data_IF_350803478136
#
_entry.id   IF_350803478136
#
_cell.length_a   1.000
_cell.length_b   1.000
_cell.length_c   1.000
_cell.angle_alpha   90.00
_cell.angle_beta   90.00
_cell.angle_gamma   90.00
#
_symmetry.space_group_name_H-M   'P 1'
#
loop_
_entity.id
_entity.type
_entity.pdbx_description
1 polymer ?
#
# COMPACT_ATOMS: atom_id res chain seq x y z
N UNK A 1 1.96 25.86 -48.26
CA UNK A 1 1.54 26.04 -46.49
C UNK A 1 0.74 24.85 -46.15
N UNK A 2 0.43 23.63 -46.88
CA UNK A 2 0.39 22.47 -46.18
C UNK A 2 1.80 21.90 -45.52
N UNK A 3 2.66 21.71 -45.80
CA UNK A 3 3.41 21.36 -44.53
C UNK A 3 4.08 21.57 -43.76
N UNK A 4 3.27 23.13 -43.16
CA UNK A 4 4.01 23.26 -41.76
C UNK A 4 3.09 22.76 -41.01
N UNK A 5 1.44 22.93 -41.09
CA UNK A 5 0.49 22.27 -40.46
C UNK A 5 0.45 20.89 -40.92
N UNK A 6 0.83 20.25 -41.36
CA UNK A 6 1.15 18.99 -41.37
C UNK A 6 1.97 18.30 -40.26
N UNK A 7 3.21 18.76 -40.82
CA UNK A 7 4.61 18.89 -39.30
C UNK A 7 4.09 18.99 -38.30
N UNK A 8 3.42 20.39 -37.66
CA UNK A 8 2.98 20.80 -36.75
C UNK A 8 1.26 19.76 -35.80
N UNK A 9 0.57 18.94 -37.09
CA UNK A 9 -0.23 17.74 -36.69
C UNK A 9 0.30 16.11 -36.53
N UNK A 10 1.48 16.18 -37.01
CA UNK A 10 2.25 14.85 -37.02
C UNK A 10 2.73 15.13 -35.55
N UNK A 11 3.57 16.01 -35.43
CA UNK A 11 3.89 16.15 -33.86
C UNK A 11 3.47 16.07 -32.74
N UNK A 12 2.20 17.04 -32.56
CA UNK A 12 1.07 16.68 -31.60
C UNK A 12 0.74 15.38 -32.04
N UNK A 13 0.26 14.49 -32.59
CA UNK A 13 0.02 13.47 -32.82
C UNK A 13 0.65 12.40 -31.89
N UNK A 14 2.01 12.61 -32.42
CA UNK A 14 3.23 11.81 -31.82
C UNK A 14 3.77 12.15 -30.36
N UNK A 15 3.52 13.00 -29.84
CA UNK A 15 3.60 13.58 -28.36
C UNK A 15 2.45 13.25 -27.66
N UNK A 16 1.16 13.09 -27.98
CA UNK A 16 0.09 12.45 -27.52
C UNK A 16 -0.07 10.61 -27.22
N UNK A 17 0.56 10.39 -28.60
CA UNK A 17 0.29 8.83 -28.22
C UNK A 17 1.74 8.50 -27.51
N UNK A 18 2.67 9.13 -27.28
CA UNK A 18 3.98 8.75 -26.20
C UNK A 18 3.79 9.38 -25.28
N UNK A 19 2.99 9.65 -24.61
CA UNK A 19 2.51 10.17 -23.09
C UNK A 19 1.36 9.67 -23.05
N UNK A 20 0.69 8.92 -23.79
CA UNK A 20 -0.70 7.89 -23.87
C UNK A 20 0.09 6.68 -23.11
N UNK A 21 1.01 6.45 -24.14
CA UNK A 21 1.74 4.73 -24.03
C UNK A 21 2.65 4.68 -22.90
N UNK A 22 3.54 5.68 -22.15
CA UNK A 22 3.96 6.01 -21.27
C UNK A 22 3.22 5.99 -20.22
N UNK A 23 2.02 6.65 -19.58
CA UNK A 23 1.26 6.35 -18.58
C UNK A 23 0.20 5.17 -18.49
N UNK A 24 -0.01 4.71 -19.94
CA UNK A 24 -0.57 3.26 -19.59
C UNK A 24 -0.09 1.94 -19.45
N UNK A 25 1.26 2.18 -19.66
CA UNK A 25 2.02 0.64 -19.01
C UNK A 25 2.27 1.24 -17.56
N UNK A 26 2.38 1.80 -17.01
CA UNK A 26 2.38 2.26 -15.80
C UNK A 26 1.32 1.56 -15.20
N UNK A 27 -0.27 2.00 -15.62
CA UNK A 27 -1.28 2.03 -15.06
C UNK A 27 -2.11 0.30 -15.10
N UNK A 28 -1.30 -0.08 -16.20
CA UNK A 28 -1.87 -2.07 -16.51
C UNK A 28 -0.75 -2.41 -14.96
N UNK A 29 0.72 -1.99 -15.36
CA UNK A 29 1.70 -2.18 -14.17
C UNK A 29 1.19 -2.56 -13.01
N UNK A 30 0.52 -1.40 -12.62
CA UNK A 30 -0.10 -1.16 -11.11
C UNK A 30 -1.04 -2.04 -11.11
N UNK A 31 -2.28 -2.15 -11.80
CA UNK A 31 -3.48 -2.68 -11.85
C UNK A 31 -3.15 -4.49 -12.04
N UNK A 32 -2.26 -4.45 -12.72
CA UNK A 32 -1.69 -6.03 -12.40
C UNK A 32 -0.58 -6.35 -11.34
N UNK A 33 -0.37 -5.70 -10.83
CA UNK A 33 0.54 -6.01 -9.67
C UNK A 33 -0.18 -5.62 -7.75
N UNK A 34 -1.69 -4.86 -8.06
CA UNK A 34 -2.72 -5.44 -6.87
C UNK A 34 -3.62 -6.54 -7.18
N UNK A 35 -3.64 -6.83 -8.52
CA UNK A 35 -4.43 -8.23 -8.86
C UNK A 35 -3.66 -9.54 -8.38
N UNK A 36 -2.60 -9.19 -8.57
CA UNK A 36 -1.33 -10.23 -8.08
C UNK A 36 -1.06 -10.53 -6.71
N UNK A 37 -1.46 -9.15 -5.97
CA UNK A 37 -1.03 -9.36 -4.54
C UNK A 37 -2.35 -9.70 -3.77
N UNK A 38 -3.20 -9.41 -4.49
CA UNK A 38 -4.61 -9.64 -3.85
C UNK A 38 -4.61 -11.02 -3.99
N UNK A 39 -4.53 -11.61 -5.15
CA UNK A 39 -4.58 -13.07 -5.65
C UNK A 39 -3.55 -14.15 -4.76
N UNK A 40 -2.29 -13.71 -4.15
CA UNK A 40 -1.69 -14.36 -3.71
C UNK A 40 -1.40 -13.91 -2.49
N UNK A 41 -2.32 -13.24 -1.88
CA UNK A 41 -2.08 -13.14 -0.16
C UNK A 41 -2.87 -14.21 0.74
N UNK A 42 -2.51 -14.24 1.67
CA UNK A 42 -2.83 -14.81 2.80
C UNK A 42 -4.67 -14.82 2.90
N UNK A 43 -5.54 -15.95 2.83
CA UNK A 43 -6.85 -16.04 2.44
C UNK A 43 -7.57 -16.12 3.75
N UNK A 44 -8.56 -15.79 3.99
CA UNK A 44 -9.80 -16.44 4.71
C UNK A 44 -9.54 -17.91 5.25
N UNK A 45 -9.77 -18.10 6.41
CA UNK A 45 -9.51 -19.50 6.67
C UNK A 45 -8.05 -20.56 6.82
N UNK A 46 -6.95 -19.47 6.43
CA UNK A 46 -6.16 -20.08 6.40
C UNK A 46 -5.13 -19.93 7.57
N UNK A 47 -4.79 -21.34 7.91
CA UNK A 47 -4.25 -21.54 9.26
C UNK A 47 -2.45 -20.97 9.26
N UNK A 48 -1.90 -20.02 10.19
CA UNK A 48 -0.83 -19.89 10.66
C UNK A 48 -0.66 -19.94 11.45
N UNK A 49 0.52 -20.20 11.91
CA UNK A 49 1.08 -20.41 13.54
C UNK A 49 2.05 -18.55 13.85
N UNK A 50 2.25 -18.80 15.14
CA UNK A 50 2.21 -17.77 15.67
C UNK A 50 3.78 -17.37 14.80
N UNK A 51 4.72 -17.72 14.47
CA UNK A 51 6.02 -17.63 13.98
C UNK A 51 5.46 -17.13 12.44
N UNK A 52 4.56 -17.58 12.03
CA UNK A 52 4.38 -16.68 10.52
C UNK A 52 3.49 -15.34 10.71
N UNK A 53 2.53 -15.69 11.67
CA UNK A 53 2.12 -14.43 12.06
C UNK A 53 2.99 -13.01 12.65
N UNK A 54 3.54 -13.83 13.10
CA UNK A 54 4.95 -12.55 13.61
C UNK A 54 5.40 -11.91 12.32
N UNK A 55 6.38 -13.36 11.50
CA UNK A 55 6.78 -12.42 10.26
C UNK A 55 6.46 -11.47 9.71
N UNK A 56 4.74 -11.70 9.22
CA UNK A 56 3.43 -11.08 8.38
C UNK A 56 3.57 -9.57 8.63
N UNK A 57 3.50 -9.48 10.51
CA UNK A 57 3.68 -8.32 11.09
C UNK A 57 4.65 -7.27 10.93
N UNK A 58 6.14 -7.97 10.94
CA UNK A 58 7.74 -7.46 10.84
C UNK A 58 7.73 -6.97 9.46
N UNK A 59 7.45 -7.52 8.37
CA UNK A 59 6.85 -7.38 6.81
C UNK A 59 5.98 -6.62 6.72
N UNK A 60 5.03 -6.18 7.24
CA UNK A 60 3.86 -4.85 7.31
C UNK A 60 4.34 -4.18 7.30
N UNK A 61 5.03 -3.96 9.28
CA UNK A 61 6.19 -2.79 9.45
C UNK A 61 6.86 -1.88 8.80
N UNK A 62 7.68 -2.88 7.55
CA UNK A 62 8.24 -2.39 6.86
C UNK A 62 7.43 -1.50 5.42
N UNK A 63 6.59 -1.92 5.03
CA UNK A 63 5.63 -1.21 4.27
C UNK A 63 5.55 0.32 4.40
N UNK A 64 5.56 1.05 3.26
CA UNK A 64 5.09 2.44 3.52
C UNK A 64 3.95 3.47 4.31
N UNK A 65 2.76 2.08 3.41
CA UNK A 65 1.46 1.98 4.17
C UNK A 65 0.89 0.93 4.60
N UNK A 66 1.14 0.62 5.97
CA UNK A 66 1.02 -0.77 6.20
C UNK A 66 -0.33 -1.47 6.92
N UNK A 67 -1.45 -0.34 6.87
CA UNK A 67 -2.73 -0.94 7.14
C UNK A 67 -3.97 -0.68 5.84
N UNK A 68 -3.79 -0.27 4.72
CA UNK A 68 -4.15 -0.12 3.70
C UNK A 68 -3.60 -1.18 2.45
N UNK A 69 -4.41 -1.61 2.04
CA UNK A 69 -4.39 -2.31 1.41
C UNK A 69 -4.44 -1.65 -0.09
N UNK A 70 -3.82 -2.68 -1.30
CA UNK A 70 -3.47 -1.61 -2.30
C UNK A 70 -5.25 -1.14 -2.92
N UNK A 71 -6.02 -1.83 -2.72
CA UNK A 71 -7.48 -1.53 -2.85
C UNK A 71 -8.25 -0.77 -2.12
N UNK A 72 -7.40 -0.40 -0.83
CA UNK A 72 -7.91 0.77 -0.68
C UNK A 72 -8.67 0.35 0.80
N UNK A 73 -8.91 -0.74 1.03
CA UNK A 73 -9.27 -1.50 2.60
C UNK A 73 -8.33 -1.21 3.71
N UNK A 74 -9.12 -1.08 4.90
CA UNK A 74 -8.17 -1.03 6.11
C UNK A 74 -7.82 -2.60 6.57
N UNK A 75 -6.57 -2.76 6.74
CA UNK A 75 -6.05 -4.32 7.03
C UNK A 75 -6.72 -4.73 8.62
N UNK A 76 -6.66 -3.59 9.63
CA UNK A 76 -6.14 -3.72 10.78
C UNK A 76 -7.75 -2.73 11.34
N UNK A 77 -7.97 -2.99 13.13
CA UNK A 77 -8.81 -2.39 13.24
C UNK A 77 -8.05 -2.15 15.12
N UNK A 78 -8.45 -1.12 15.61
CA UNK A 78 -8.31 -1.08 17.07
C UNK A 78 -9.61 -2.14 17.76
N UNK A 79 -9.77 -2.64 18.68
CA UNK A 79 -10.51 -3.71 19.65
C UNK A 79 -10.68 -2.99 20.58
N UNK A 80 -9.71 -2.54 21.92
CA UNK A 80 -9.64 -1.61 22.66
C UNK A 80 -8.27 -1.00 23.11
N UNK A 81 -9.18 0.00 23.72
CA UNK A 81 -7.44 0.65 24.68
C UNK A 81 -7.85 -0.18 25.62
N UNK A 82 -6.60 -0.40 26.63
CA UNK A 82 -6.04 -1.00 27.81
C UNK A 82 -5.11 -0.14 27.79
N UNK A 83 -5.45 0.38 29.14
CA UNK A 83 -5.03 1.22 30.47
C UNK A 83 -3.89 1.02 30.75
N UNK A 84 -2.52 1.27 30.93
CA UNK A 84 -1.04 0.42 31.00
C UNK A 84 -1.07 0.26 32.39
N UNK A 85 -1.54 -0.84 32.61
CA UNK A 85 -1.10 -1.22 34.39
C UNK A 85 0.42 -2.12 33.72
N UNK A 86 1.27 -1.42 34.30
CA UNK A 86 2.28 -1.33 34.56
C UNK A 86 3.26 -2.76 35.01
N UNK A 87 3.09 -4.14 34.10
CA UNK A 87 3.77 -5.17 34.43
C UNK A 87 4.34 -5.58 33.55
N UNK A 88 5.88 -5.59 34.57
CA UNK A 88 7.21 -6.14 33.53
C UNK A 88 7.40 -6.60 32.35
N UNK A 89 6.99 -6.33 31.53
CA UNK A 89 7.29 -6.20 30.15
C UNK A 89 8.14 -4.84 29.59
N UNK A 90 9.75 -5.57 29.24
CA UNK A 90 10.31 -4.32 28.32
C UNK A 90 9.67 -3.87 27.22
N UNK A 91 8.61 -3.05 27.19
CA UNK A 91 8.38 -2.63 25.75
C UNK A 91 9.03 -1.50 25.20
N UNK A 92 9.65 -1.71 23.67
CA UNK A 92 10.51 -1.37 23.17
C UNK A 92 10.15 0.34 22.80
N UNK A 93 10.89 0.91 23.47
CA UNK A 93 9.68 2.70 23.35
C UNK A 93 10.42 3.31 21.90
N UNK A 94 10.79 2.58 21.25
CA UNK A 94 10.79 2.74 19.73
C UNK A 94 9.37 2.29 19.00
N UNK A 95 9.53 1.06 19.27
CA UNK A 95 7.74 0.36 18.98
C UNK A 95 6.37 1.24 19.29
N UNK A 96 6.63 1.40 20.47
CA UNK A 96 5.68 2.58 20.98
C UNK A 96 5.52 3.33 20.59
N UNK A 97 6.43 4.46 19.97
CA UNK A 97 5.97 5.31 18.96
C UNK A 97 5.28 5.22 17.83
N UNK A 98 6.09 3.98 17.03
CA UNK A 98 5.21 3.70 15.90
C UNK A 98 3.91 2.98 16.22
N UNK A 99 3.57 2.52 17.13
CA UNK A 99 2.76 2.13 17.77
C UNK A 99 1.17 3.60 17.75
N UNK A 100 2.16 4.29 18.31
CA UNK A 100 1.00 5.49 18.81
C UNK A 100 1.07 6.23 17.69
N UNK A 101 1.87 6.32 16.75
CA UNK A 101 1.54 6.21 15.39
C UNK A 101 0.25 6.20 14.27
N UNK A 102 0.46 4.62 14.59
CA UNK A 102 -0.85 3.67 14.01
C UNK A 102 -1.76 3.93 14.78
N UNK A 103 -1.97 4.32 15.92
CA UNK A 103 -2.82 4.38 16.50
C UNK A 103 -3.60 5.39 16.37
N UNK A 104 -2.57 6.86 15.77
CA UNK A 104 -3.31 8.38 15.68
C UNK A 104 -3.64 7.73 14.04
N UNK A 105 -3.19 7.23 13.36
CA UNK A 105 -3.98 6.99 11.90
C UNK A 105 -5.01 6.20 11.80
N UNK A 106 -5.19 4.82 12.76
CA UNK A 106 -6.31 4.24 12.64
C UNK A 106 -7.82 5.44 13.49
N UNK A 107 -7.07 5.92 14.36
CA UNK A 107 -8.33 6.72 14.76
C UNK A 107 -8.92 8.32 14.18
N UNK A 108 -8.02 8.34 12.71
CA UNK A 108 -8.22 9.11 11.89
C UNK A 108 -9.03 9.28 10.62
N UNK A 109 -8.98 7.85 10.21
CA UNK A 109 -9.30 7.35 9.33
C UNK A 109 -10.83 6.59 9.02
#
# INVERSE_FOLDING_TARGET
STCLLDTIITNTINNILLLTINNQSKLIMYETLKSLACHNAIKFNDILSKNECNHLLNELKSCSMPFICAHGRTSASILCEYDIIIDDYHVDMAELKQLASIHKWLKKS
#
